data_IF_241251807557
#
_entry.id   IF_241251807557
#
_cell.length_a   1.000
_cell.length_b   1.000
_cell.length_c   1.000
_cell.angle_alpha   90.00
_cell.angle_beta   90.00
_cell.angle_gamma   90.00
#
_symmetry.space_group_name_H-M   'P 1'
#
loop_
_entity.id
_entity.type
_entity.pdbx_description
1 polymer ?
#
# COMPACT_ATOMS: atom_id res chain seq x y z
N UNK A 1 -12.63 -16.88 -0.24
CA UNK A 1 -11.78 -17.06 0.65
C UNK A 1 -11.37 -15.10 0.64
N UNK A 2 -11.78 -14.52 1.63
CA UNK A 2 -11.70 -13.01 2.17
C UNK A 2 -10.48 -13.29 2.12
N UNK A 3 -9.55 -11.95 1.52
CA UNK A 3 -8.56 -11.67 1.82
C UNK A 3 -8.49 -10.13 2.28
N UNK A 4 -7.92 -9.46 3.17
CA UNK A 4 -8.03 -8.03 3.67
C UNK A 4 -6.75 -7.43 3.17
N UNK A 5 -6.82 -6.66 2.52
CA UNK A 5 -5.52 -5.96 2.57
C UNK A 5 -5.43 -4.24 3.21
N UNK A 6 -3.92 -4.58 3.85
CA UNK A 6 -4.14 -2.86 4.58
C UNK A 6 -2.61 -2.37 4.20
N UNK A 7 -3.02 -1.40 3.94
CA UNK A 7 -1.86 -0.55 3.24
C UNK A 7 -1.06 1.10 4.15
N UNK A 8 0.04 0.98 4.18
CA UNK A 8 0.51 2.18 4.95
C UNK A 8 1.38 3.11 3.66
N UNK A 9 0.80 4.00 3.14
CA UNK A 9 0.91 4.84 2.28
C UNK A 9 2.97 5.62 2.87
N UNK A 10 3.06 5.49 3.51
CA UNK A 10 3.98 6.46 4.07
C UNK A 10 5.30 5.60 3.01
N UNK A 11 6.52 6.99 3.02
CA UNK A 11 7.84 6.67 2.32
C UNK A 11 8.83 5.01 2.79
N UNK A 12 7.64 4.77 3.90
CA UNK A 12 8.56 3.05 4.48
C UNK A 12 7.50 2.06 4.38
N UNK A 13 6.56 2.47 4.23
CA UNK A 13 5.54 1.79 4.31
C UNK A 13 5.27 0.79 3.69
N UNK A 14 4.57 -0.49 3.43
CA UNK A 14 4.10 -1.61 3.22
C UNK A 14 2.60 -2.02 2.58
N UNK A 15 2.15 -2.74 1.96
CA UNK A 15 0.69 -3.40 1.98
C UNK A 15 1.52 -4.63 2.75
N UNK A 16 -0.27 -4.82 3.56
CA UNK A 16 0.31 -6.39 3.66
C UNK A 16 -1.22 -7.19 3.32
N UNK A 17 -1.53 -8.53 3.27
CA UNK A 17 -2.22 -9.17 3.12
C UNK A 17 -2.69 -9.89 4.10
N UNK A 18 -3.92 -10.07 4.70
CA UNK A 18 -4.66 -10.79 5.53
C UNK A 18 -5.60 -11.85 5.07
N UNK A 19 -5.16 -13.37 5.24
CA UNK A 19 -6.05 -14.04 5.19
C UNK A 19 -6.96 -15.09 6.02
N UNK A 20 -8.41 -15.16 5.66
CA UNK A 20 -9.15 -15.96 6.20
C UNK A 20 -8.62 -17.08 7.33
N UNK A 21 -7.57 -17.54 6.57
CA UNK A 21 -6.87 -18.74 7.76
C UNK A 21 -5.39 -18.04 8.63
N UNK A 22 -5.88 -16.94 8.32
CA UNK A 22 -4.62 -15.81 9.78
C UNK A 22 -3.48 -16.10 9.04
N UNK A 23 -3.34 -16.42 7.44
CA UNK A 23 -2.07 -16.49 7.11
C UNK A 23 -1.84 -14.59 6.75
N UNK A 24 -0.23 -14.60 6.59
CA UNK A 24 -0.45 -13.14 6.11
C UNK A 24 1.26 -12.60 5.02
N UNK A 25 1.06 -12.09 4.49
CA UNK A 25 2.15 -11.59 3.18
C UNK A 25 1.80 -10.15 2.86
N UNK A 26 2.95 -9.35 2.89
CA UNK A 26 3.64 -8.35 2.75
C UNK A 26 4.54 -7.76 1.42
N UNK A 27 4.34 -6.68 0.38
CA UNK A 27 5.31 -6.06 -0.16
C UNK A 27 5.30 -4.65 0.14
N UNK A 28 6.72 -4.12 0.54
CA UNK A 28 7.24 -2.75 0.89
C UNK A 28 7.07 -2.38 -0.29
N UNK A 29 6.60 -0.23 -0.25
CA UNK A 29 6.75 0.64 -0.90
C UNK A 29 8.07 1.14 -1.80
N UNK A 30 9.02 0.36 -0.57
CA UNK A 30 10.28 0.47 -1.16
C UNK A 30 10.83 -0.14 -2.64
N UNK A 31 10.11 -1.39 -2.54
CA UNK A 31 9.97 -2.37 -4.18
C UNK A 31 9.48 -1.11 -5.46
N UNK A 32 10.08 -2.18 -6.40
CA UNK A 32 9.75 -1.63 -8.09
C UNK A 32 7.72 -1.16 -7.87
N UNK A 33 7.88 -0.42 -8.85
CA UNK A 33 5.96 -0.19 -9.05
C UNK A 33 5.48 -1.67 -9.57
N UNK A 34 6.71 -2.21 -10.50
CA UNK A 34 6.28 -2.87 -11.51
C UNK A 34 6.10 -5.07 -10.11
N UNK A 35 6.83 -5.00 -9.50
CA UNK A 35 6.84 -5.81 -8.15
C UNK A 35 5.68 -5.77 -7.07
N UNK A 36 5.04 -4.34 -7.33
CA UNK A 36 3.99 -3.98 -6.20
C UNK A 36 2.91 -4.37 -7.05
N UNK A 37 2.47 -3.89 -8.18
CA UNK A 37 1.47 -4.43 -9.33
C UNK A 37 1.61 -5.86 -9.22
N UNK A 38 2.56 -6.71 -9.81
CA UNK A 38 2.81 -8.19 -9.94
C UNK A 38 1.93 -8.83 -8.20
N UNK A 39 2.67 -8.02 -7.28
CA UNK A 39 2.01 -8.65 -6.13
C UNK A 39 0.51 -9.00 -5.84
N UNK A 40 -0.25 -7.23 -6.18
CA UNK A 40 -1.81 -6.90 -6.14
C UNK A 40 -2.09 -8.04 -7.00
N UNK A 41 -1.30 -8.56 -8.24
CA UNK A 41 -2.19 -9.20 -8.74
C UNK A 41 -2.49 -10.45 -8.59
N UNK A 42 -1.72 -10.47 -7.84
CA UNK A 42 -1.96 -12.37 -7.13
C UNK A 42 -2.55 -11.92 -5.76
N UNK A 43 -3.06 -10.96 -5.49
CA UNK A 43 -3.97 -11.07 -3.56
C UNK A 43 -5.36 -10.29 -4.61
N UNK A 44 -5.81 -9.66 -5.60
CA UNK A 44 -6.58 -9.44 -6.47
C UNK A 44 -8.38 -10.23 -5.86
N UNK A 45 -7.82 -11.02 -5.63
CA UNK A 45 -9.53 -12.24 -5.78
C UNK A 45 -9.55 -12.19 -4.43
N UNK A 46 -11.14 -11.86 -4.25
CA UNK A 46 -12.24 -11.48 -3.60
C UNK A 46 -11.49 -10.67 -2.23
N UNK A 47 -10.64 -9.58 -2.62
CA UNK A 47 -10.08 -9.21 -1.86
C UNK A 47 -10.61 -7.60 -1.40
N UNK A 48 -10.33 -6.95 0.09
CA UNK A 48 -10.97 -5.83 0.24
C UNK A 48 -9.79 -4.97 0.93
N UNK A 49 -9.08 -3.89 0.75
CA UNK A 49 -8.26 -3.12 0.46
C UNK A 49 -8.83 -1.85 1.56
N UNK A 50 -8.11 -1.48 2.58
CA UNK A 50 -8.11 -0.04 3.40
C UNK A 50 -6.89 0.14 3.53
N UNK A 51 -6.81 1.55 3.26
CA UNK A 51 -5.76 2.71 3.23
C UNK A 51 -5.48 3.68 3.77
N UNK A 52 -4.49 3.83 4.50
CA UNK A 52 -4.44 4.70 5.94
C UNK A 52 -4.64 6.24 5.06
N UNK A 53 -5.55 7.22 5.96
CA UNK A 53 -5.87 8.80 5.47
C UNK A 53 -4.64 9.12 6.16
N UNK A 54 -3.66 9.28 5.46
CA UNK A 54 -2.20 10.15 5.38
C UNK A 54 -2.85 11.57 5.15
N UNK A 55 -1.89 12.43 5.81
CA UNK A 55 -1.41 14.14 6.01
C UNK A 55 -0.34 14.22 6.08
N UNK A 56 0.30 15.43 5.14
CA UNK A 56 1.28 15.66 5.33
C UNK A 56 1.53 16.85 6.47
N UNK A 57 2.13 17.07 7.71
CA UNK A 57 2.21 18.04 8.53
C UNK A 57 2.98 19.05 7.53
N UNK A 58 2.78 20.15 8.33
CA UNK A 58 3.06 21.16 7.89
C UNK A 58 4.89 21.14 7.98
N UNK A 59 5.36 20.71 8.81
CA UNK A 59 6.84 20.49 8.93
C UNK A 59 7.42 19.89 7.90
N UNK A 60 6.45 18.89 7.62
CA UNK A 60 7.23 18.17 6.21
C UNK A 60 8.21 18.55 5.50
N UNK A 61 8.88 18.36 5.16
CA UNK A 61 9.98 19.00 3.86
C UNK A 61 9.15 18.71 2.59
N UNK A 62 9.18 19.68 1.50
CA UNK A 62 8.46 20.30 -0.02
C UNK A 62 7.98 18.72 -0.49
N UNK A 63 9.62 17.76 -0.64
CA UNK A 63 10.11 16.47 -1.48
C UNK A 63 9.33 14.97 -0.34
N UNK A 64 9.07 15.22 1.00
CA UNK A 64 8.11 14.05 1.69
C UNK A 64 6.89 14.29 1.09
N UNK A 65 6.15 15.42 1.33
CA UNK A 65 4.77 15.36 0.82
C UNK A 65 4.82 15.16 -0.50
N UNK A 66 5.73 15.54 -1.79
CA UNK A 66 5.42 15.29 -3.18
C UNK A 66 5.72 13.60 -3.08
N UNK A 67 6.41 12.50 -2.47
CA UNK A 67 6.49 11.75 -2.59
C UNK A 67 5.22 10.54 -1.74
N UNK A 68 5.04 11.27 -0.73
CA UNK A 68 3.06 10.64 -0.01
C UNK A 68 2.29 10.98 -0.85
N UNK A 69 2.18 11.98 -1.77
CA UNK A 69 1.30 11.92 -2.62
C UNK A 69 1.52 11.06 -3.53
N UNK A 70 2.41 11.16 -4.73
CA UNK A 70 2.65 10.22 -5.51
C UNK A 70 2.71 8.52 -5.16
N UNK A 71 2.95 8.26 -4.04
CA UNK A 71 2.84 6.49 -3.23
C UNK A 71 1.38 6.52 -3.10
N UNK A 72 0.51 7.33 -2.28
CA UNK A 72 -0.73 7.38 -2.17
C UNK A 72 -1.79 6.94 -3.49
N UNK A 73 -1.39 8.32 -4.21
CA UNK A 73 -2.12 7.78 -5.70
C UNK A 73 -1.81 7.05 -6.30
N UNK A 74 -0.68 6.28 -6.59
CA UNK A 74 0.08 4.74 -7.25
C UNK A 74 -0.65 3.82 -6.98
N UNK A 75 -1.11 3.76 -5.62
CA UNK A 75 -1.64 2.69 -5.09
C UNK A 75 -3.21 2.61 -4.91
N UNK A 76 -3.34 4.04 -5.07
CA UNK A 76 -4.99 4.23 -5.37
C UNK A 76 -5.84 4.01 -6.89
N UNK A 77 -4.62 3.91 -7.34
CA UNK A 77 -4.60 4.10 -9.31
C UNK A 77 -4.32 2.32 -9.70
N UNK A 78 -4.07 1.42 -9.12
CA UNK A 78 -3.71 0.37 -9.19
C UNK A 78 -5.33 -0.22 -8.39
#
# INVERSE_FOLDING_TARGET
MGIYLGIDPGKSGAIAAIYSDGSVDCVRLSETEHDIAEWLEEHRFDSFAMLEQVSSMPRDGVSSAFKFGTSYGFVRGL
#
